data_IF_535084524323
#
_entry.id   IF_535084524323
#
_cell.length_a   1.000
_cell.length_b   1.000
_cell.length_c   1.000
_cell.angle_alpha   90.00
_cell.angle_beta   90.00
_cell.angle_gamma   90.00
#
_symmetry.space_group_name_H-M   'P 1'
#
loop_
_entity.id
_entity.type
_entity.pdbx_description
1 polymer ?
#
# COMPACT_ATOMS: atom_id res chain seq x y z
N UNK A 1 18.19 8.44 -20.20
CA UNK A 1 17.48 9.04 -19.98
C UNK A 1 16.01 7.54 -20.07
N UNK A 2 15.42 7.01 -19.69
CA UNK A 2 14.61 6.08 -19.31
C UNK A 2 13.37 6.86 -19.09
N UNK A 3 12.57 6.73 -20.88
CA UNK A 3 11.24 7.06 -20.75
C UNK A 3 10.78 6.22 -20.00
N UNK A 4 10.09 6.38 -19.12
CA UNK A 4 8.94 5.80 -18.26
C UNK A 4 7.58 5.67 -18.64
N UNK A 5 7.47 4.17 -19.38
CA UNK A 5 6.27 4.03 -20.16
C UNK A 5 4.98 4.21 -19.02
N UNK A 6 4.01 5.09 -19.32
CA UNK A 6 2.78 5.21 -18.92
C UNK A 6 2.01 4.39 -18.34
N UNK A 7 1.73 4.02 -17.57
CA UNK A 7 0.47 2.74 -17.03
C UNK A 7 -0.63 3.62 -16.94
N UNK A 8 -1.61 2.42 -17.20
CA UNK A 8 -3.14 2.76 -17.24
C UNK A 8 -3.30 2.23 -16.00
N UNK A 9 -2.77 1.16 -15.02
CA UNK A 9 -2.99 0.63 -13.75
C UNK A 9 -1.60 0.23 -13.13
N UNK A 10 -1.51 0.82 -11.92
CA UNK A 10 -0.49 0.49 -10.20
C UNK A 10 -1.21 -0.44 -9.38
N UNK A 11 -1.35 -1.61 -9.50
CA UNK A 11 -1.32 -2.51 -8.07
C UNK A 11 0.03 -2.41 -7.06
N UNK A 12 -0.22 -2.60 -5.70
CA UNK A 12 0.84 -2.51 -4.76
C UNK A 12 0.02 -3.31 -3.81
N UNK A 13 -0.04 -4.72 -3.73
CA UNK A 13 -0.44 -5.47 -2.78
C UNK A 13 0.61 -5.90 -2.11
N UNK A 14 0.61 -5.52 0.06
CA UNK A 14 1.29 -6.26 0.60
C UNK A 14 2.50 -5.96 0.80
N UNK A 15 2.49 -4.67 -0.45
CA UNK A 15 4.19 -4.17 -0.90
C UNK A 15 4.74 -3.37 0.54
N UNK A 16 3.86 -1.88 0.42
CA UNK A 16 3.89 -0.87 1.17
C UNK A 16 4.45 -1.13 2.93
N UNK A 17 4.03 -2.34 3.45
CA UNK A 17 5.15 -2.37 4.83
C UNK A 17 6.42 -2.78 4.88
N UNK A 18 6.90 -2.83 3.18
CA UNK A 18 8.46 -3.34 3.23
C UNK A 18 9.34 -2.13 2.71
N UNK A 19 8.53 -1.08 1.80
CA UNK A 19 9.20 0.05 0.84
C UNK A 19 8.85 1.12 1.32
N UNK A 20 10.11 1.89 1.32
CA UNK A 20 9.97 3.34 1.44
C UNK A 20 8.33 3.74 0.47
N UNK A 21 7.48 4.19 1.81
CA UNK A 21 6.05 4.88 1.01
C UNK A 21 5.93 5.85 -0.08
N UNK A 22 7.26 7.34 0.37
CA UNK A 22 7.19 8.75 -0.50
C UNK A 22 7.76 7.88 -1.96
N UNK A 23 8.84 6.97 -1.74
CA UNK A 23 9.29 6.31 -3.39
C UNK A 23 8.06 5.47 -3.88
N UNK A 24 7.46 5.14 -3.59
CA UNK A 24 6.25 4.22 -3.78
C UNK A 24 5.14 5.82 -4.75
N UNK A 25 4.88 6.57 -3.60
CA UNK A 25 3.78 7.69 -3.92
C UNK A 25 4.79 8.32 -5.10
N UNK A 26 5.85 8.62 -4.96
CA UNK A 26 6.62 9.43 -6.13
C UNK A 26 6.46 8.61 -7.24
N UNK A 27 6.79 7.72 -7.17
CA UNK A 27 6.92 6.54 -8.62
C UNK A 27 5.60 6.42 -9.62
N UNK A 28 4.38 5.74 -8.50
CA UNK A 28 2.98 5.89 -8.91
C UNK A 28 2.98 7.62 -9.49
N UNK A 29 3.39 8.71 -9.16
CA UNK A 29 3.20 9.84 -9.71
C UNK A 29 3.51 10.23 -11.10
N UNK A 30 5.39 10.11 -11.16
CA UNK A 30 5.82 9.50 -12.16
C UNK A 30 4.92 8.67 -13.51
N UNK A 31 4.36 7.69 -13.16
CA UNK A 31 4.11 6.87 -14.58
C UNK A 31 2.84 6.68 -14.27
N UNK A 32 1.77 7.84 -13.86
CA UNK A 32 0.50 7.79 -13.81
C UNK A 32 0.14 8.83 -14.49
N UNK A 33 -0.53 8.28 -15.96
CA UNK A 33 -1.19 9.60 -16.50
C UNK A 33 -2.33 9.99 -15.73
N UNK A 34 -3.36 11.54 -16.81
CA UNK A 34 -4.84 11.35 -15.59
C UNK A 34 -5.60 10.07 -15.92
N UNK A 35 -6.20 9.64 -15.33
CA UNK A 35 -7.16 7.82 -15.38
C UNK A 35 -6.40 7.26 -15.31
N UNK A 36 -5.50 7.32 -14.89
CA UNK A 36 -4.54 5.76 -14.44
C UNK A 36 -5.02 5.33 -12.84
N UNK A 37 -5.34 4.02 -12.57
CA UNK A 37 -5.85 3.63 -11.19
C UNK A 37 -4.58 2.95 -10.40
N UNK A 38 -4.47 3.28 -8.95
CA UNK A 38 -3.58 2.81 -8.17
C UNK A 38 -4.08 2.04 -7.53
N UNK A 39 -4.53 0.92 -6.96
CA UNK A 39 -5.13 -0.14 -6.35
C UNK A 39 -3.76 -0.58 -5.17
N UNK A 40 -4.15 -0.19 -4.04
CA UNK A 40 -3.59 -0.83 -2.46
C UNK A 40 -3.90 -1.66 -1.85
N UNK A 41 -3.34 -2.62 -1.31
CA UNK A 41 -3.75 -3.42 -0.08
C UNK A 41 -2.86 -3.51 0.36
N UNK A 42 -2.67 -3.01 2.17
CA UNK A 42 -1.94 -2.92 3.27
C UNK A 42 -2.38 -3.54 4.31
N UNK A 43 -1.87 -4.18 5.26
CA UNK A 43 -1.87 -4.57 6.48
C UNK A 43 -2.42 -3.97 7.42
N UNK A 44 -3.11 -3.48 8.57
CA UNK A 44 -3.39 -3.02 9.89
C UNK A 44 -3.04 -4.07 11.02
N UNK A 45 -2.12 -4.32 12.15
CA UNK A 45 -2.27 -5.55 12.62
C UNK A 45 -2.87 -4.86 14.37
N UNK A 46 -2.96 -3.82 14.78
CA UNK A 46 -4.31 -3.99 16.07
C UNK A 46 -3.52 -4.66 16.87
N UNK A 47 -2.41 -4.06 17.62
CA UNK A 47 -1.23 -4.89 18.67
C UNK A 47 -1.32 -6.54 18.35
N UNK A 48 -1.93 -7.04 17.09
CA UNK A 48 -1.24 -8.69 16.37
C UNK A 48 -0.08 -8.84 15.96
N UNK A 49 0.79 -9.86 16.32
CA UNK A 49 2.21 -9.98 15.31
C UNK A 49 1.82 -9.53 14.30
N UNK A 50 3.06 -8.85 13.25
CA UNK A 50 2.60 -8.64 11.82
C UNK A 50 2.56 -10.12 10.82
N UNK A 51 3.52 -11.31 11.38
CA UNK A 51 3.48 -12.66 10.69
C UNK A 51 2.29 -13.43 11.82
N UNK A 52 1.57 -14.18 10.74
CA UNK A 52 0.58 -14.86 11.66
C UNK A 52 1.42 -16.19 11.82
N UNK A 53 0.77 -16.96 13.09
CA UNK A 53 1.97 -17.97 13.48
C UNK A 53 1.72 -19.10 12.60
N UNK A 54 3.26 -19.22 11.35
CA UNK A 54 3.13 -19.99 9.96
C UNK A 54 4.05 -20.96 10.93
N UNK A 55 4.28 -21.57 12.18
CA UNK A 55 5.49 -22.35 12.14
C UNK A 55 7.02 -21.93 11.59
N UNK A 56 7.18 -21.28 11.11
CA UNK A 56 8.46 -21.08 10.09
C UNK A 56 9.23 -19.94 11.07
N UNK A 57 10.07 -20.44 12.04
CA UNK A 57 10.58 -19.20 12.81
C UNK A 57 11.70 -18.55 11.84
N UNK A 58 12.11 -18.50 10.91
CA UNK A 58 12.74 -17.81 10.09
C UNK A 58 12.16 -16.58 9.23
N UNK A 59 10.66 -16.68 9.25
CA UNK A 59 10.11 -15.62 8.52
C UNK A 59 10.05 -14.69 9.77
N UNK A 60 9.62 -14.98 11.04
CA UNK A 60 9.69 -14.11 12.05
C UNK A 60 10.85 -12.84 11.93
N UNK A 61 11.89 -13.06 11.64
CA UNK A 61 12.63 -12.00 10.91
C UNK A 61 12.45 -10.86 9.99
N UNK A 62 11.55 -10.99 9.20
CA UNK A 62 11.06 -10.22 8.53
C UNK A 62 10.56 -9.34 9.62
N UNK A 63 9.94 -9.45 10.50
CA UNK A 63 8.82 -8.65 11.45
C UNK A 63 10.20 -6.82 11.76
N UNK A 64 11.06 -7.18 11.61
CA UNK A 64 12.43 -6.13 12.13
C UNK A 64 12.51 -5.00 10.60
N UNK A 65 11.98 -5.85 9.26
CA UNK A 65 11.74 -4.88 8.22
C UNK A 65 10.59 -4.00 7.87
N UNK A 66 9.42 -4.52 8.65
CA UNK A 66 8.50 -4.08 8.54
C UNK A 66 8.24 -2.24 8.98
N UNK A 67 7.31 -1.80 7.99
CA UNK A 67 6.65 -0.09 8.73
C UNK A 67 5.48 -1.02 8.73
N UNK A 68 4.45 0.30 9.80
CA UNK A 68 3.16 0.28 9.83
C UNK A 68 2.39 1.19 8.66
N UNK A 69 1.30 1.09 8.15
CA UNK A 69 1.08 1.78 7.37
C UNK A 69 0.26 2.59 7.93
N UNK A 70 0.20 3.93 8.00
CA UNK A 70 -0.89 4.97 8.33
C UNK A 70 -1.73 5.09 7.28
N UNK A 71 -2.66 4.85 6.98
CA UNK A 71 -4.17 5.19 6.43
C UNK A 71 -4.21 6.38 6.17
N UNK A 72 -4.26 7.57 7.38
CA UNK A 72 -4.79 9.07 6.82
C UNK A 72 -3.84 9.66 6.31
N UNK A 73 -2.27 9.32 6.90
CA UNK A 73 -1.51 9.91 6.39
C UNK A 73 -0.67 10.02 5.00
N UNK A 74 -1.28 8.29 4.25
CA UNK A 74 -1.38 8.17 3.35
C UNK A 74 -1.96 8.33 2.03
N UNK A 75 -3.28 8.33 2.40
CA UNK A 75 -4.69 8.83 1.95
C UNK A 75 -4.29 10.17 1.40
N UNK A 76 -3.94 11.06 2.86
CA UNK A 76 -3.18 12.59 2.39
C UNK A 76 -2.35 12.66 1.42
N UNK A 77 -1.08 12.06 1.47
CA UNK A 77 -0.01 12.33 0.64
C UNK A 77 -0.89 11.95 -0.73
N UNK A 78 -1.26 10.76 -1.06
CA UNK A 78 -1.53 10.53 -2.09
C UNK A 78 -2.49 11.92 -3.27
N UNK A 79 -3.54 11.91 -2.41
CA UNK A 79 -4.44 13.38 -3.00
C UNK A 79 -3.73 14.30 -2.79
N UNK A 80 -2.68 15.27 -1.64
CA UNK A 80 -1.25 15.66 -2.37
C UNK A 80 -0.69 15.59 -3.95
N UNK A 81 -0.86 14.77 -4.27
CA UNK A 81 -0.17 14.76 -5.75
C UNK A 81 -1.19 13.95 -6.39
N UNK A 82 -2.84 14.53 -6.42
CA UNK A 82 -3.59 14.63 -7.66
C UNK A 82 -4.41 13.60 -7.92
N UNK A 83 -4.00 12.46 -7.12
CA UNK A 83 -5.06 11.27 -6.70
C UNK A 83 -6.20 11.67 -6.02
N UNK A 84 -7.38 10.77 -6.63
CA UNK A 84 -8.37 10.67 -5.85
C UNK A 84 -9.10 9.36 -5.34
N UNK A 85 -9.21 9.28 -4.20
CA UNK A 85 -9.99 7.86 -3.50
C UNK A 85 -11.28 7.68 -4.45
N UNK A 86 -11.50 6.19 -4.96
CA UNK A 86 -12.54 5.29 -5.62
C UNK A 86 -13.05 5.04 -4.76
N UNK A 87 -12.41 4.11 -3.81
CA UNK A 87 -12.81 3.00 -3.23
C UNK A 87 -11.73 2.91 -1.77
N UNK A 88 -12.94 2.33 -0.61
CA UNK A 88 -12.36 1.94 0.53
C UNK A 88 -12.71 1.10 0.91
N UNK A 89 -11.88 -0.41 0.96
CA UNK A 89 -12.55 -1.60 1.44
C UNK A 89 -11.57 -2.11 2.77
N UNK A 90 -12.57 -2.29 3.79
CA UNK A 90 -12.00 -3.22 4.80
C UNK A 90 -11.97 -4.75 4.96
N UNK A 91 -11.42 -5.39 5.61
CA UNK A 91 -11.65 -6.86 5.82
C UNK A 91 -10.83 -7.19 6.88
N UNK A 92 -11.64 -7.74 8.05
CA UNK A 92 -11.23 -8.00 9.03
C UNK A 92 -11.09 -10.06 8.71
N UNK A 93 -9.44 -10.13 9.73
CA UNK A 93 -9.20 -11.63 9.26
C UNK A 93 -9.06 -11.93 10.60
N UNK A 94 -8.74 -13.55 10.30
CA UNK A 94 -9.25 -14.14 12.00
C UNK A 94 -7.94 -13.87 13.11
N UNK A 95 -7.14 -13.23 12.75
CA UNK A 95 -6.02 -13.21 13.74
C UNK A 95 -6.36 -11.30 14.18
N UNK A 96 -7.36 -11.06 14.29
CA UNK A 96 -8.22 -9.61 14.72
C UNK A 96 -6.68 -8.67 13.56
N UNK A 97 -6.41 -8.99 12.36
CA UNK A 97 -5.63 -7.87 11.15
C UNK A 97 -6.45 -7.80 10.65
N UNK A 98 -6.41 -6.45 9.88
CA UNK A 98 -7.46 -5.86 8.76
C UNK A 98 -6.78 -6.01 7.31
N UNK A 99 -7.35 -6.03 6.77
CA UNK A 99 -6.62 -5.66 5.64
C UNK A 99 -7.50 -4.82 4.73
N UNK A 100 -7.01 -3.42 4.68
CA UNK A 100 -7.32 -2.09 3.94
C UNK A 100 -6.94 -2.21 2.74
N UNK A 101 -7.89 -1.83 1.45
CA UNK A 101 -7.73 -2.11 0.27
C UNK A 101 -8.37 -0.35 -0.36
N UNK A 102 -7.16 0.16 -0.68
CA UNK A 102 -7.50 1.62 -1.36
C UNK A 102 -7.17 1.71 -2.24
N UNK A 103 -8.35 2.14 -3.56
CA UNK A 103 -8.18 2.36 -4.71
C UNK A 103 -8.53 3.97 -4.84
N UNK A 104 -7.35 4.56 -5.98
CA UNK A 104 -7.12 5.75 -6.82
C UNK A 104 -7.10 6.22 -7.46
N UNK A 105 -8.07 7.40 -8.13
CA UNK A 105 -7.87 7.56 -9.79
C UNK A 105 -6.68 8.96 -9.96
N UNK A 106 -5.72 8.73 -10.67
CA UNK A 106 -5.37 9.99 -11.43
C UNK A 106 -6.27 11.30 -11.86
N UNK A 107 -6.06 12.00 -11.28
CA UNK A 107 -6.87 13.52 -11.79
C UNK A 107 -6.29 14.24 -12.53
#
# INVERSE_FOLDING_TARGET
MFIEDSVDLVIANLVLEFIEIERFIGQAQLVSPVGTVVSVIFQVVHAAPFISGSGIAAIGSLSRFKQEVDQADFEQRMTGRGFSVVTKRRHLLHDSKELVRLDFRKR
#
